data_IF_722630015804
#
_entry.id   IF_722630015804
#
_cell.length_a   1.000
_cell.length_b   1.000
_cell.length_c   1.000
_cell.angle_alpha   90.00
_cell.angle_beta   90.00
_cell.angle_gamma   90.00
#
_symmetry.space_group_name_H-M   'P 1'
#
loop_
_entity.id
_entity.type
_entity.pdbx_description
1 polymer ?
#
# COMPACT_ATOMS: atom_id res chain seq x y z
N UNK A 1 -11.00 15.05 23.93
CA UNK A 1 -10.83 12.95 24.32
C UNK A 1 -10.15 12.56 22.39
N UNK A 2 -10.46 13.32 21.21
CA UNK A 2 -9.90 12.89 19.69
C UNK A 2 -8.53 13.11 20.19
N UNK A 3 -7.93 13.97 20.79
CA UNK A 3 -6.26 14.31 21.39
C UNK A 3 -5.36 12.86 22.03
N UNK A 4 -6.16 12.92 22.81
CA UNK A 4 -5.90 11.39 23.83
C UNK A 4 -5.73 10.39 22.85
N UNK A 5 -6.90 10.28 22.04
CA UNK A 5 -7.10 8.65 21.12
C UNK A 5 -5.77 8.94 20.42
N UNK A 6 -5.57 9.91 19.20
CA UNK A 6 -4.58 10.41 18.67
C UNK A 6 -3.24 9.73 19.25
N UNK A 7 -3.07 10.34 20.61
CA UNK A 7 -1.48 10.31 20.51
C UNK A 7 -1.21 8.41 21.07
N UNK A 8 -2.43 8.03 21.57
CA UNK A 8 -1.99 6.38 21.91
C UNK A 8 -2.23 5.65 20.89
N UNK A 9 -2.67 6.41 19.88
CA UNK A 9 -2.64 5.51 18.26
C UNK A 9 -1.72 5.54 17.74
N UNK A 10 -0.87 6.83 17.45
CA UNK A 10 0.78 6.82 17.49
C UNK A 10 1.85 6.35 18.42
N UNK A 11 1.87 6.39 19.64
CA UNK A 11 2.46 5.53 20.66
C UNK A 11 2.47 3.91 20.26
N UNK A 12 1.14 3.43 20.19
CA UNK A 12 1.21 1.92 19.39
C UNK A 12 1.79 1.66 18.06
N UNK A 13 1.34 2.84 16.66
CA UNK A 13 1.93 2.90 15.78
C UNK A 13 4.03 2.15 16.08
N UNK A 14 4.40 3.72 16.60
CA UNK A 14 6.04 4.02 17.15
C UNK A 14 6.12 2.81 17.59
N UNK A 15 5.84 2.11 18.25
CA UNK A 15 6.22 1.15 18.94
C UNK A 15 6.09 -0.41 18.67
N UNK A 16 4.74 -0.47 17.47
CA UNK A 16 4.30 -1.72 16.30
C UNK A 16 5.74 -2.21 15.23
N UNK A 17 6.08 -0.72 14.60
CA UNK A 17 6.97 -0.71 14.08
C UNK A 17 7.99 -1.13 13.90
N UNK A 18 9.36 -0.76 14.84
CA UNK A 18 10.26 -1.35 15.40
C UNK A 18 10.31 -2.95 15.50
N UNK A 19 9.60 -3.63 16.12
CA UNK A 19 8.88 -5.21 16.78
C UNK A 19 8.83 -6.03 15.08
N UNK A 20 8.02 -4.94 14.35
CA UNK A 20 7.50 -5.78 13.03
C UNK A 20 8.75 -5.98 11.89
N UNK A 21 9.60 -5.03 12.32
CA UNK A 21 10.80 -5.00 10.68
C UNK A 21 11.99 -5.95 11.53
N UNK A 22 11.85 -6.70 12.84
CA UNK A 22 12.75 -7.71 13.23
C UNK A 22 12.48 -8.53 12.52
N UNK A 23 11.31 -9.73 12.31
CA UNK A 23 11.19 -10.66 11.57
C UNK A 23 10.71 -10.21 10.04
N UNK A 24 10.46 -9.45 9.48
CA UNK A 24 10.62 -8.82 8.24
C UNK A 24 12.01 -8.99 7.81
N UNK A 25 13.20 -7.98 8.28
CA UNK A 25 14.31 -8.22 8.23
C UNK A 25 15.19 -9.69 7.93
N UNK A 26 14.52 -10.62 9.12
CA UNK A 26 15.42 -11.53 9.58
C UNK A 26 14.64 -12.28 8.03
N UNK A 27 13.17 -12.51 7.78
CA UNK A 27 12.81 -13.59 6.33
C UNK A 27 13.62 -13.13 5.39
N UNK A 28 13.82 -11.46 5.19
CA UNK A 28 14.39 -11.31 3.86
C UNK A 28 16.21 -11.49 3.89
N UNK A 29 16.63 -11.27 5.03
CA UNK A 29 17.94 -11.39 4.55
C UNK A 29 18.26 -13.38 4.57
N UNK A 30 17.41 -14.10 5.01
CA UNK A 30 17.46 -15.68 4.59
C UNK A 30 16.84 -15.83 3.30
N UNK A 31 16.28 -15.20 2.56
CA UNK A 31 15.69 -15.21 1.28
C UNK A 31 16.92 -15.15 0.35
N UNK A 32 17.25 -13.76 0.54
CA UNK A 32 18.56 -13.61 0.02
C UNK A 32 20.10 -13.98 -0.28
N UNK A 33 20.22 -14.68 1.01
CA UNK A 33 21.06 -15.86 1.56
C UNK A 33 21.06 -17.10 0.62
N UNK A 34 19.58 -17.57 0.39
CA UNK A 34 19.07 -18.34 -0.34
C UNK A 34 19.57 -18.59 -2.00
N UNK A 35 19.22 -17.19 -2.21
CA UNK A 35 19.04 -16.61 -3.74
C UNK A 35 20.44 -16.57 -4.21
N UNK A 36 21.58 -15.92 -3.44
CA UNK A 36 23.10 -15.60 -3.77
C UNK A 36 23.86 -16.19 -2.50
N UNK A 37 23.55 -16.75 -1.89
CA UNK A 37 24.78 -17.42 -0.71
C UNK A 37 26.29 -17.19 -1.27
N UNK A 38 26.81 -16.51 -2.16
CA UNK A 38 28.15 -16.53 -2.65
C UNK A 38 28.03 -14.54 -1.56
N UNK A 39 27.38 -13.64 -2.45
CA UNK A 39 27.04 -12.86 -2.01
C UNK A 39 26.57 -12.02 -0.36
N UNK A 40 25.47 -13.13 -0.23
CA UNK A 40 24.98 -12.80 1.11
C UNK A 40 25.02 -13.79 2.22
N UNK A 41 26.07 -12.65 3.04
CA UNK A 41 26.16 -13.85 4.56
C UNK A 41 25.13 -14.52 5.12
N UNK A 42 25.27 -15.04 5.93
CA UNK A 42 24.60 -16.70 7.37
C UNK A 42 23.74 -15.22 7.43
N UNK A 43 22.42 -15.54 7.52
CA UNK A 43 21.52 -14.05 8.53
C UNK A 43 21.62 -14.45 9.57
N UNK A 44 21.80 -13.22 10.34
CA UNK A 44 22.37 -13.04 11.94
C UNK A 44 21.43 -13.52 12.60
N UNK A 45 22.05 -14.86 13.66
CA UNK A 45 20.58 -15.51 14.86
C UNK A 45 21.37 -14.90 16.30
N UNK A 46 20.50 -14.32 16.62
CA UNK A 46 20.66 -13.92 18.05
C UNK A 46 21.11 -15.52 18.86
N UNK A 47 21.11 -16.53 18.68
CA UNK A 47 22.50 -17.44 18.99
C UNK A 47 23.15 -17.33 18.55
N UNK A 48 23.96 -16.84 17.96
CA UNK A 48 25.40 -16.79 16.99
C UNK A 48 25.99 -15.71 16.35
N UNK A 49 26.42 -15.19 17.76
CA UNK A 49 26.76 -13.59 17.76
C UNK A 49 28.25 -13.72 16.50
N UNK A 50 28.79 -14.67 16.46
CA UNK A 50 29.99 -14.33 14.68
C UNK A 50 29.32 -14.05 13.67
N UNK A 51 28.06 -14.63 13.24
CA UNK A 51 27.01 -14.06 11.94
C UNK A 51 26.61 -12.33 11.76
N UNK A 52 27.13 -11.89 13.01
CA UNK A 52 26.96 -10.56 13.14
C UNK A 52 27.49 -9.88 11.92
N UNK A 53 27.07 -9.18 10.94
CA UNK A 53 27.53 -8.31 9.98
C UNK A 53 26.57 -6.74 10.23
N UNK A 54 27.19 -5.83 10.21
CA UNK A 54 26.15 -4.65 10.68
C UNK A 54 26.28 -3.50 8.95
N UNK A 55 27.11 -4.36 8.33
CA UNK A 55 26.89 -3.11 6.66
C UNK A 55 25.13 -4.03 6.49
N UNK A 56 25.17 -5.47 6.34
CA UNK A 56 24.09 -6.06 5.71
C UNK A 56 22.96 -5.58 6.68
N UNK A 57 22.96 -5.64 7.72
CA UNK A 57 21.88 -5.43 8.92
C UNK A 57 21.45 -3.82 8.20
N UNK A 58 22.11 -3.15 8.27
CA UNK A 58 21.54 -1.30 8.41
C UNK A 58 20.84 -1.29 6.44
N UNK A 59 21.41 -1.99 5.71
CA UNK A 59 21.54 -2.15 4.37
C UNK A 59 19.67 -2.77 4.18
N UNK A 60 19.50 -3.73 4.66
CA UNK A 60 18.25 -4.23 4.84
C UNK A 60 17.17 -3.64 5.52
N UNK A 61 17.41 -2.51 7.09
CA UNK A 61 17.16 -2.02 7.36
C UNK A 61 16.73 -0.39 6.30
N UNK A 62 17.18 0.00 5.88
CA UNK A 62 17.27 1.10 5.05
C UNK A 62 16.02 0.90 4.21
N UNK A 63 16.76 -0.40 3.43
CA UNK A 63 15.83 -1.20 2.09
C UNK A 63 14.26 -1.13 2.52
N UNK A 64 13.59 -1.66 4.12
CA UNK A 64 12.35 -1.71 4.47
C UNK A 64 11.78 -0.21 4.77
N UNK A 65 12.46 0.34 5.42
CA UNK A 65 11.92 1.67 5.50
C UNK A 65 11.85 2.83 4.65
N UNK A 66 12.87 2.55 3.73
CA UNK A 66 12.74 3.39 2.37
C UNK A 66 11.36 3.02 0.98
N UNK A 67 11.41 1.84 1.70
CA UNK A 67 10.01 1.17 1.01
C UNK A 67 8.77 1.75 1.50
N UNK A 68 8.89 2.15 2.50
CA UNK A 68 7.78 2.27 3.55
C UNK A 68 7.43 3.85 3.01
N UNK A 69 8.50 4.09 3.52
CA UNK A 69 8.63 6.08 3.16
C UNK A 69 8.15 6.23 1.72
N UNK A 70 8.55 5.63 0.37
CA UNK A 70 8.40 6.00 -0.98
C UNK A 70 7.10 5.81 -0.98
N UNK A 71 6.23 4.59 -0.36
CA UNK A 71 4.74 4.40 -0.36
C UNK A 71 3.94 5.34 0.30
N UNK A 72 4.87 6.21 1.27
CA UNK A 72 3.83 7.00 1.97
C UNK A 72 3.87 8.42 1.01
N UNK A 73 4.97 8.59 0.49
CA UNK A 73 4.94 9.33 -0.32
C UNK A 73 3.89 9.57 -1.82
N UNK A 74 4.33 8.53 -2.21
CA UNK A 74 3.32 8.19 -3.64
C UNK A 74 1.70 7.92 -3.27
N UNK A 75 1.55 7.72 -1.77
CA UNK A 75 -0.23 7.54 -1.94
C UNK A 75 -0.56 8.41 -0.70
N UNK A 76 -1.55 9.22 -1.18
CA UNK A 76 -1.82 10.12 0.20
C UNK A 76 -3.59 9.40 0.45
N UNK A 77 -3.41 8.29 0.23
CA UNK A 77 -4.91 7.11 0.62
C UNK A 77 -4.53 6.06 1.18
N UNK A 78 -4.17 6.58 2.78
CA UNK A 78 -3.74 5.59 4.17
C UNK A 78 -4.68 3.95 3.78
N UNK A 79 -6.23 4.43 3.19
CA UNK A 79 -6.89 3.27 3.28
C UNK A 79 -7.00 1.94 1.98
N UNK A 80 -6.30 2.78 0.98
CA UNK A 80 -5.60 2.29 -0.28
C UNK A 80 -4.52 1.47 0.00
N UNK A 81 -3.85 1.58 0.79
CA UNK A 81 -2.21 1.29 1.24
C UNK A 81 -3.11 -0.37 2.44
N UNK A 82 -3.63 -0.01 3.14
CA UNK A 82 -4.42 -0.77 4.12
C UNK A 82 -5.26 -1.67 3.50
N UNK A 83 -5.72 -1.90 2.80
CA UNK A 83 -6.75 -2.95 2.04
C UNK A 83 -5.45 -3.44 0.97
N UNK A 84 -4.85 -3.10 0.41
CA UNK A 84 -3.46 -3.68 -0.62
C UNK A 84 -2.98 -4.82 0.68
N UNK A 85 -2.18 -3.87 1.48
CA UNK A 85 -1.70 -4.38 2.30
C UNK A 85 -2.42 -5.87 3.17
N UNK A 86 -4.02 -5.50 3.12
CA UNK A 86 -4.43 -6.63 3.61
C UNK A 86 -4.48 -7.83 2.77
N UNK A 87 -5.31 -7.29 1.45
CA UNK A 87 -5.59 -8.19 0.18
C UNK A 87 -4.25 -9.42 0.20
N UNK A 88 -2.70 -8.60 0.33
CA UNK A 88 -1.67 -9.23 -0.04
C UNK A 88 -1.34 -10.22 1.34
N UNK A 89 -1.52 -9.93 2.05
CA UNK A 89 -0.88 -10.85 3.47
C UNK A 89 -2.05 -11.75 3.63
N UNK A 90 -3.59 -11.16 3.48
CA UNK A 90 -4.68 -12.94 3.52
C UNK A 90 -4.41 -13.69 2.81
N UNK A 91 -3.98 -13.47 1.40
CA UNK A 91 -4.22 -14.27 0.20
C UNK A 91 -2.83 -14.96 0.65
N UNK A 92 -1.73 -14.33 1.40
CA UNK A 92 -1.04 -15.81 1.55
C UNK A 92 -0.59 -15.91 2.55
N UNK A 93 -1.18 -15.66 3.83
CA UNK A 93 -1.19 -16.32 5.12
C UNK A 93 -2.70 -17.35 5.26
N UNK A 94 -3.67 -17.18 4.32
CA UNK A 94 -4.41 -18.03 4.69
C UNK A 94 -4.89 -19.29 3.58
N UNK A 95 -4.18 -19.31 2.58
CA UNK A 95 -3.97 -19.77 0.64
C UNK A 95 -2.85 -20.25 1.43
N UNK A 96 -1.65 -19.63 0.31
CA UNK A 96 -0.60 -19.75 -0.33
C UNK A 96 0.27 -20.72 0.92
N UNK A 97 0.26 -20.16 1.67
CA UNK A 97 1.35 -20.51 3.01
C UNK A 97 1.13 -21.87 3.27
N UNK A 98 0.00 -22.28 4.22
CA UNK A 98 -0.73 -23.47 4.71
C UNK A 98 -0.52 -24.25 3.29
N UNK A 99 -0.78 -24.16 2.23
CA UNK A 99 -0.66 -25.03 0.82
C UNK A 99 0.60 -25.82 0.71
N UNK A 100 1.91 -24.42 0.44
CA UNK A 100 3.03 -24.63 0.22
C UNK A 100 3.85 -25.47 1.13
N UNK A 101 3.37 -25.34 2.50
CA UNK A 101 3.64 -25.97 3.65
C UNK A 101 3.47 -27.29 3.77
N UNK A 102 2.31 -27.57 3.60
CA UNK A 102 1.74 -29.05 2.98
C UNK A 102 2.32 -29.66 2.32
N UNK A 103 2.36 -29.34 1.10
CA UNK A 103 3.22 -29.97 0.07
C UNK A 103 4.62 -30.10 0.03
N UNK A 104 5.17 -29.20 0.97
CA UNK A 104 6.94 -29.31 1.10
C UNK A 104 7.27 -30.21 2.23
N UNK A 105 5.95 -30.51 3.54
CA UNK A 105 6.13 -31.77 4.10
C UNK A 105 6.06 -32.92 3.34
N UNK A 106 5.37 -32.82 2.13
CA UNK A 106 5.16 -33.67 1.35
C UNK A 106 5.87 -34.47 0.25
N UNK A 107 7.23 -33.84 -0.25
CA UNK A 107 8.15 -33.59 -0.85
C UNK A 107 7.52 -33.36 -2.35
N UNK A 108 6.45 -32.61 -2.13
CA UNK A 108 5.77 -31.90 -3.39
C UNK A 108 5.14 -32.99 -3.93
N UNK A 109 4.93 -33.96 -3.98
CA UNK A 109 4.43 -34.84 -4.23
C UNK A 109 2.93 -35.16 -4.75
N UNK A 110 2.16 -35.14 -5.74
CA UNK A 110 0.85 -35.33 -6.67
C UNK A 110 -0.15 -36.35 -6.42
N UNK A 111 0.93 -37.77 -5.82
CA UNK A 111 -0.47 -38.89 -5.64
C UNK A 111 -1.30 -38.63 -4.72
N UNK A 112 -2.32 -39.05 -5.00
CA UNK A 112 -3.28 -39.24 -3.72
C UNK A 112 -4.39 -37.81 -4.30
N UNK A 113 -5.98 -37.92 -3.74
CA UNK A 113 -6.87 -36.88 -4.10
C UNK A 113 -6.72 -35.59 -3.01
N UNK A 114 -5.86 -36.30 -1.89
CA UNK A 114 -5.54 -34.86 -1.24
C UNK A 114 -4.94 -34.20 -1.54
N UNK A 115 -3.48 -34.52 -1.90
CA UNK A 115 -2.31 -33.84 -2.81
C UNK A 115 -3.08 -33.09 -3.86
N UNK A 116 -3.83 -33.34 -4.33
CA UNK A 116 -4.07 -32.78 -5.84
C UNK A 116 -5.36 -31.43 -5.21
N UNK A 117 -6.45 -31.90 -4.28
CA UNK A 117 -6.99 -30.95 -3.70
C UNK A 117 -6.01 -29.60 -2.71
N UNK A 118 -4.96 -29.65 -2.11
CA UNK A 118 -3.93 -29.25 -1.61
C UNK A 118 -3.15 -28.12 -3.47
N UNK A 119 -3.02 -28.79 -3.88
CA UNK A 119 -2.20 -27.89 -5.33
C UNK A 119 -3.56 -26.96 -6.08
N UNK A 120 -4.84 -27.36 -5.70
CA UNK A 120 -6.23 -26.78 -6.22
C UNK A 120 -5.97 -25.61 -5.43
N UNK A 121 -6.07 -25.83 -3.97
CA UNK A 121 -6.14 -24.61 -2.94
C UNK A 121 -5.17 -23.72 -3.51
N UNK A 122 -3.97 -24.10 -3.74
CA UNK A 122 -2.53 -23.17 -4.23
C UNK A 122 -2.98 -22.67 -5.11
N UNK A 123 -3.79 -23.30 -6.17
CA UNK A 123 -3.59 -22.47 -7.30
C UNK A 123 -4.92 -21.42 -7.43
N UNK A 124 -6.13 -21.56 -6.27
CA UNK A 124 -6.58 -20.54 -5.87
C UNK A 124 -6.60 -19.78 -5.39
N UNK A 125 -5.61 -19.79 -4.34
CA UNK A 125 -4.57 -18.57 -3.73
C UNK A 125 -3.89 -17.80 -4.46
N UNK A 126 -3.31 -18.16 -5.26
CA UNK A 126 -2.57 -17.28 -6.89
C UNK A 126 -4.00 -16.59 -7.36
N UNK A 127 -4.99 -17.18 -8.15
CA UNK A 127 -5.85 -16.73 -8.69
C UNK A 127 -6.80 -15.58 -7.40
N UNK A 128 -6.66 -15.99 -6.26
CA UNK A 128 -7.40 -15.26 -5.34
C UNK A 128 -6.66 -13.95 -5.03
N UNK A 129 -5.34 -13.90 -4.91
CA UNK A 129 -3.80 -12.99 -4.68
C UNK A 129 -4.20 -11.84 -5.91
N UNK A 130 -4.43 -12.33 -7.37
CA UNK A 130 -4.13 -11.22 -8.43
C UNK A 130 -5.74 -10.61 -8.51
N UNK A 131 -6.99 -11.54 -8.20
CA UNK A 131 -8.20 -11.22 -8.45
C UNK A 131 -8.27 -9.92 -7.20
N UNK A 132 -7.72 -10.41 -6.12
CA UNK A 132 -8.18 -9.07 -5.18
C UNK A 132 -7.61 -7.81 -5.27
N UNK A 133 -6.23 -7.80 -5.52
CA UNK A 133 -4.98 -6.95 -6.14
C UNK A 133 -5.85 -6.00 -7.26
N UNK A 134 -6.35 -6.52 -8.64
CA UNK A 134 -6.65 -6.04 -9.37
C UNK A 134 -7.91 -5.70 -9.45
N UNK A 135 -8.57 -6.26 -8.58
CA UNK A 135 -10.21 -5.04 -8.30
C UNK A 135 -9.72 -4.14 -7.46
N UNK A 136 -9.10 -4.36 -5.97
CA UNK A 136 -8.46 -2.68 -5.32
C UNK A 136 -7.88 -1.52 -6.26
N UNK A 137 -7.16 -1.93 -6.97
CA UNK A 137 -6.67 -1.19 -8.21
C UNK A 137 -7.18 -0.40 -8.96
N UNK A 138 -8.61 -1.05 -9.63
CA UNK A 138 -9.16 -0.65 -10.67
C UNK A 138 -10.73 0.02 -10.17
N UNK A 139 -10.84 -0.19 -8.51
CA UNK A 139 -11.66 0.50 -7.87
C UNK A 139 -11.07 1.99 -7.44
N UNK A 140 -9.89 2.01 -7.59
CA UNK A 140 -9.07 2.84 -6.70
C UNK A 140 -8.34 3.98 -8.06
N UNK A 141 -8.88 3.62 -9.40
CA UNK A 141 -8.90 4.43 -10.53
C UNK A 141 -9.69 4.71 -10.89
N UNK A 142 -10.91 4.04 -10.55
CA UNK A 142 -12.28 4.56 -11.19
C UNK A 142 -12.86 5.66 -10.05
N UNK A 143 -12.67 5.19 -8.71
CA UNK A 143 -12.56 6.65 -8.28
C UNK A 143 -12.07 7.59 -7.95
N UNK A 144 -10.67 7.58 -8.46
CA UNK A 144 -10.26 8.99 -9.08
C UNK A 144 -10.29 9.53 -10.78
N UNK A 145 -10.71 8.64 -11.03
CA UNK A 145 -12.16 9.25 -12.14
C UNK A 145 -12.92 9.93 -12.43
N UNK A 146 -13.91 9.51 -11.44
CA UNK A 146 -14.97 10.62 -11.18
C UNK A 146 -14.60 11.50 -10.34
N UNK A 147 -13.63 11.84 -9.36
CA UNK A 147 -13.07 12.42 -8.52
C UNK A 147 -12.64 13.76 -9.34
N UNK A 148 -12.24 13.64 -10.91
CA UNK A 148 -11.51 14.26 -11.65
C UNK A 148 -12.55 14.98 -12.70
N UNK A 149 -13.19 14.11 -12.77
CA UNK A 149 -14.77 14.50 -13.62
C UNK A 149 -15.95 15.86 -12.58
N UNK A 150 -15.50 15.44 -11.23
CA UNK A 150 -16.50 16.75 -10.66
C UNK A 150 -15.81 17.33 -10.27
N UNK A 151 -14.53 17.39 -10.14
CA UNK A 151 -13.60 18.92 -9.86
C UNK A 151 -13.65 19.76 -10.99
N UNK A 152 -13.90 19.13 -12.21
CA UNK A 152 -14.19 19.81 -13.93
C UNK A 152 -15.42 20.58 -13.47
N UNK A 153 -16.50 19.92 -13.49
CA UNK A 153 -17.77 20.53 -13.14
C UNK A 153 -17.39 21.73 -12.16
N UNK A 154 -17.00 21.48 -11.12
CA UNK A 154 -17.18 22.34 -10.42
C UNK A 154 -15.97 23.78 -10.63
N UNK A 155 -14.75 23.70 -10.92
CA UNK A 155 -14.05 24.55 -11.81
C UNK A 155 -15.34 25.48 -12.86
N UNK A 156 -15.91 24.44 -13.42
CA UNK A 156 -16.72 25.35 -15.11
C UNK A 156 -18.03 25.97 -14.11
N UNK A 157 -18.34 25.83 -13.25
CA UNK A 157 -19.26 26.65 -12.01
C UNK A 157 -18.48 27.97 -11.85
N UNK A 158 -17.61 27.37 -11.01
CA UNK A 158 -17.17 28.82 -10.42
C UNK A 158 -16.54 29.85 -11.49
N UNK A 159 -15.99 29.69 -12.54
CA UNK A 159 -15.76 30.23 -13.43
C UNK A 159 -16.64 30.95 -14.80
N UNK A 160 -17.98 30.55 -14.58
CA UNK A 160 -18.89 30.89 -14.86
C UNK A 160 -19.99 31.84 -14.12
N UNK A 161 -19.60 31.99 -12.77
CA UNK A 161 -20.35 32.88 -11.50
C UNK A 161 -19.41 33.71 -11.51
N UNK A 162 -18.13 33.65 -11.66
CA UNK A 162 -17.07 34.94 -12.18
C UNK A 162 -17.47 35.93 -13.23
N UNK A 163 -17.39 34.84 -14.01
CA UNK A 163 -17.77 35.51 -15.79
C UNK A 163 -19.08 36.81 -15.43
N UNK A 164 -20.63 35.75 -14.64
CA UNK A 164 -21.68 36.07 -14.46
C UNK A 164 -21.63 37.33 -13.61
N UNK A 165 -21.00 37.78 -12.43
CA UNK A 165 -20.82 38.52 -11.54
C UNK A 165 -19.72 39.87 -12.81
N UNK A 166 -18.71 39.47 -12.79
CA UNK A 166 -18.26 40.71 -14.40
C UNK A 166 -19.08 41.55 -15.12
N UNK A 167 -19.78 40.48 -15.44
CA UNK A 167 -21.07 40.58 -16.65
C UNK A 167 -21.61 41.77 -16.03
N UNK A 168 -22.39 41.35 -14.80
CA UNK A 168 -23.24 42.16 -14.14
C UNK A 168 -22.75 43.50 -13.51
N UNK A 169 -21.77 43.33 -12.97
CA UNK A 169 -20.85 44.63 -12.16
C UNK A 169 -20.63 45.99 -13.59
N UNK A 170 -19.89 44.91 -14.76
CA UNK A 170 -19.95 46.35 -15.29
C UNK A 170 -21.48 46.86 -16.32
N UNK A 171 -22.35 45.96 -15.96
CA UNK A 171 -23.65 46.67 -16.99
C UNK A 171 -24.29 47.74 -15.87
N UNK A 172 -24.00 47.31 -14.58
CA UNK A 172 -24.18 48.81 -13.44
C UNK A 172 -23.54 50.19 -13.46
N UNK A 173 -22.27 49.29 -13.68
CA UNK A 173 -21.10 50.90 -14.00
C UNK A 173 -21.55 51.59 -15.53
N UNK A 174 -21.99 50.75 -16.78
CA UNK A 174 -22.17 51.27 -17.71
C UNK A 174 -23.97 51.99 -17.23
N UNK A 175 -24.92 51.78 -16.56
CA UNK A 175 -25.81 52.32 -16.70
C UNK A 175 -26.04 53.33 -15.74
N UNK A 176 -24.78 53.26 -14.64
CA UNK A 176 -24.57 54.46 -13.83
C UNK A 176 -23.92 55.85 -14.74
N UNK A 177 -22.92 55.68 -15.99
CA UNK A 177 -22.32 56.43 -16.64
C UNK A 177 -23.18 56.98 -17.78
N UNK A 178 -23.97 56.60 -17.54
CA UNK A 178 -25.31 57.06 -18.67
C UNK A 178 -26.16 58.19 -18.15
N UNK A 179 -26.16 58.32 -16.50
CA UNK A 179 -27.25 59.44 -16.01
C UNK A 179 -26.38 60.58 -15.41
N UNK A 180 -25.22 60.79 -15.92
CA UNK A 180 -24.71 62.04 -15.58
C UNK A 180 -24.03 63.28 -16.72
N UNK A 181 -24.95 63.31 -17.93
CA UNK A 181 -24.87 63.76 -19.24
C UNK A 181 -26.19 64.19 -19.68
N UNK A 182 -26.67 65.01 -18.56
CA UNK A 182 -27.94 65.65 -18.55
C UNK A 182 -27.87 67.13 -17.54
#
# INVERSE_FOLDING_TARGET
MLLAARILVTMCITFSVPILHYPCRYSLWKLLNRIAPKTVPIPYDNGFQETWNPIWFKMFAILIQGCIYALVCITDDFKLVLSLGGAIAGSCIIQIFPSMFYLKIHDWDHRGAYNKLVWLILGLGWVTFFFNTSLIIIQSIAARSDAGANDFHDEQNKVSFELMGRGFSNFTDAILSTNTTA
#
